data_IF_302034116100
#
_entry.id   IF_302034116100
#
_cell.length_a   1.000
_cell.length_b   1.000
_cell.length_c   1.000
_cell.angle_alpha   90.00
_cell.angle_beta   90.00
_cell.angle_gamma   90.00
#
_symmetry.space_group_name_H-M   'P 1'
#
loop_
_entity.id
_entity.type
_entity.pdbx_description
1 polymer ?
#
# COMPACT_ATOMS: atom_id res chain seq x y z
N UNK A 1 -32.75 -14.07 -28.47
CA UNK A 1 -32.24 -14.95 -27.06
C UNK A 1 -30.50 -15.09 -27.12
N UNK A 2 -30.20 -15.85 -28.16
CA UNK A 2 -28.86 -16.27 -28.13
C UNK A 2 -28.03 -14.78 -27.83
N UNK A 3 -27.77 -14.03 -28.36
CA UNK A 3 -27.04 -12.52 -28.54
C UNK A 3 -27.13 -11.93 -27.09
N UNK A 4 -28.43 -11.96 -26.50
CA UNK A 4 -28.54 -11.08 -25.03
C UNK A 4 -27.56 -11.89 -24.15
N UNK A 5 -27.87 -13.00 -24.14
CA UNK A 5 -26.97 -14.28 -23.37
C UNK A 5 -25.26 -13.87 -23.28
N UNK A 6 -24.89 -13.42 -24.81
CA UNK A 6 -23.77 -13.44 -25.07
C UNK A 6 -23.39 -11.46 -24.24
N UNK A 7 -23.96 -10.91 -24.99
CA UNK A 7 -23.84 -10.09 -23.96
C UNK A 7 -23.72 -9.70 -23.00
N UNK A 8 -24.65 -9.98 -21.89
CA UNK A 8 -24.84 -10.63 -19.97
C UNK A 8 -23.40 -10.74 -19.79
N UNK A 9 -22.90 -11.84 -20.65
CA UNK A 9 -21.46 -12.77 -20.11
C UNK A 9 -20.07 -11.66 -20.45
N UNK A 10 -20.40 -10.94 -21.11
CA UNK A 10 -19.50 -9.76 -21.41
C UNK A 10 -19.71 -9.29 -20.52
N UNK A 11 -20.69 -8.51 -20.19
CA UNK A 11 -21.01 -7.06 -19.03
C UNK A 11 -20.44 -7.70 -17.48
N UNK A 12 -20.52 -9.05 -17.31
CA UNK A 12 -20.32 -9.20 -16.18
C UNK A 12 -18.81 -9.70 -15.75
N UNK A 13 -18.51 -10.30 -17.16
CA UNK A 13 -16.97 -10.36 -17.23
C UNK A 13 -16.35 -8.89 -16.48
N UNK A 14 -16.39 -7.49 -17.83
CA UNK A 14 -16.15 -6.77 -17.42
C UNK A 14 -15.91 -5.77 -16.45
N UNK A 15 -17.39 -6.37 -15.47
CA UNK A 15 -17.60 -6.14 -13.75
C UNK A 15 -16.67 -6.95 -13.32
N UNK A 16 -16.67 -8.02 -13.29
CA UNK A 16 -15.59 -8.61 -12.34
C UNK A 16 -14.25 -8.62 -12.54
N UNK A 17 -13.54 -7.38 -13.73
CA UNK A 17 -12.52 -7.50 -13.92
C UNK A 17 -12.37 -6.20 -13.26
N UNK A 18 -13.06 -5.02 -13.78
CA UNK A 18 -13.41 -4.00 -12.92
C UNK A 18 -13.21 -4.04 -11.11
N UNK A 19 -14.20 -4.80 -10.83
CA UNK A 19 -14.04 -5.30 -9.38
C UNK A 19 -12.31 -5.36 -9.06
N UNK A 20 -12.12 -6.46 -9.39
CA UNK A 20 -10.65 -6.85 -9.34
C UNK A 20 -9.45 -5.87 -9.52
N UNK A 21 -10.05 -4.97 -10.35
CA UNK A 21 -8.48 -3.66 -10.59
C UNK A 21 -8.50 -3.03 -9.38
N UNK A 22 -10.25 -2.50 -9.07
CA UNK A 22 -10.43 -1.39 -8.12
C UNK A 22 -10.02 -1.48 -7.01
N UNK A 23 -10.06 -2.78 -6.72
CA UNK A 23 -9.58 -3.34 -5.19
C UNK A 23 -8.14 -3.48 -5.00
N UNK A 24 -7.77 -4.45 -5.80
CA UNK A 24 -6.20 -5.10 -5.82
C UNK A 24 -5.13 -4.47 -6.50
N UNK A 25 -5.61 -3.05 -7.12
CA UNK A 25 -4.25 -2.61 -7.91
C UNK A 25 -4.10 -1.32 -7.25
N UNK A 26 -3.16 -0.30 -7.22
CA UNK A 26 -2.88 0.27 -7.01
C UNK A 26 -2.57 1.41 -8.79
N UNK A 27 -3.08 1.78 -9.21
CA UNK A 27 -2.37 2.45 -10.72
C UNK A 27 -2.36 4.49 -10.66
N UNK A 28 -1.18 4.44 -11.03
CA UNK A 28 -0.92 5.93 -11.47
C UNK A 28 -0.39 5.95 -12.22
N UNK A 29 -1.00 6.11 -13.85
CA UNK A 29 0.58 5.68 -15.03
C UNK A 29 1.27 7.01 -14.82
N UNK A 30 0.83 8.24 -14.52
CA UNK A 30 1.21 9.73 -14.97
C UNK A 30 2.74 9.40 -13.99
N UNK A 31 2.64 8.74 -12.79
CA UNK A 31 3.84 8.81 -12.00
C UNK A 31 4.59 7.23 -11.57
N UNK A 32 3.88 6.91 -13.08
CA UNK A 32 4.77 5.49 -13.37
C UNK A 32 4.75 4.76 -12.18
N UNK A 33 3.19 4.77 -10.99
CA UNK A 33 3.35 3.65 -10.21
C UNK A 33 2.18 2.89 -10.39
N UNK A 34 2.70 1.77 -9.78
CA UNK A 34 2.05 0.24 -9.82
C UNK A 34 2.52 -0.76 -8.96
N UNK A 35 1.37 -1.00 -7.78
CA UNK A 35 1.40 -1.56 -6.49
C UNK A 35 0.15 -2.70 -6.56
N UNK A 36 0.51 -3.89 -6.60
CA UNK A 36 -0.41 -4.99 -6.40
C UNK A 36 -0.70 -5.32 -4.39
N UNK A 37 -1.89 -5.01 -4.62
CA UNK A 37 -2.55 -5.07 -2.92
C UNK A 37 -3.07 -6.37 -2.51
N UNK A 38 -2.26 -7.50 -1.67
CA UNK A 38 -2.58 -8.72 -1.69
C UNK A 38 -3.98 -8.71 -1.09
N UNK A 39 -5.22 -9.99 -0.95
CA UNK A 39 -6.30 -9.78 -0.22
C UNK A 39 -5.92 -9.70 1.00
N UNK A 40 -6.92 -8.82 2.22
CA UNK A 40 -6.73 -8.89 3.57
C UNK A 40 -7.98 -9.55 3.71
N UNK A 41 -7.49 -10.49 5.23
CA UNK A 41 -8.69 -11.31 5.78
C UNK A 41 -9.24 -9.97 6.79
N UNK A 42 -8.95 -8.64 7.05
CA UNK A 42 -10.05 -7.37 7.59
C UNK A 42 -10.37 -6.64 6.81
N UNK A 43 -10.03 -6.40 5.22
CA UNK A 43 -10.65 -5.90 4.69
C UNK A 43 -10.56 -6.33 2.96
N UNK A 44 -11.93 -6.76 2.65
CA UNK A 44 -12.20 -7.52 1.27
C UNK A 44 -11.51 -6.21 -0.08
N UNK A 45 -11.88 -4.85 0.34
CA UNK A 45 -11.72 -4.34 -0.66
C UNK A 45 -10.50 -3.33 -0.99
N UNK A 46 -9.59 -3.60 0.16
CA UNK A 46 -8.05 -2.99 0.43
C UNK A 46 -8.43 -1.29 0.38
N UNK A 47 -9.78 -0.93 0.83
CA UNK A 47 -9.58 0.50 0.78
C UNK A 47 -9.07 0.80 1.61
N UNK A 48 -8.61 0.82 2.89
CA UNK A 48 -7.66 1.33 3.52
C UNK A 48 -6.30 1.87 3.22
N UNK A 49 -5.92 0.56 2.71
CA UNK A 49 -4.16 1.02 1.45
C UNK A 49 -4.38 1.26 0.70
N UNK A 50 -5.65 1.75 -0.20
CA UNK A 50 -5.26 2.49 -1.58
C UNK A 50 -5.50 3.93 -0.64
N UNK A 51 -6.62 4.67 -0.14
CA UNK A 51 -6.73 5.57 0.92
C UNK A 51 -5.72 5.90 1.05
N UNK A 52 -4.68 5.28 1.71
CA UNK A 52 -2.90 5.65 2.48
C UNK A 52 -2.54 5.97 1.30
N UNK A 53 -2.31 5.19 0.08
CA UNK A 53 -1.09 5.80 -0.93
C UNK A 53 -2.01 6.80 -1.48
N UNK A 54 -3.07 7.53 -1.54
CA UNK A 54 -3.24 8.41 -2.10
C UNK A 54 -3.30 9.77 -1.15
N UNK A 55 -3.29 9.38 0.36
CA UNK A 55 -2.74 10.60 1.03
C UNK A 55 -1.39 10.62 1.11
N UNK A 56 -0.24 9.82 0.96
CA UNK A 56 0.99 10.07 0.67
C UNK A 56 1.03 10.82 -0.14
N UNK A 57 0.27 10.57 -1.26
CA UNK A 57 0.50 11.18 -2.73
C UNK A 57 0.42 12.49 -2.72
N UNK A 58 -0.51 13.04 -1.70
CA UNK A 58 -0.86 14.62 -1.56
C UNK A 58 -0.16 15.35 -0.39
N UNK A 59 0.17 14.36 0.49
CA UNK A 59 0.62 14.86 1.97
C UNK A 59 2.11 15.00 1.99
N UNK A 60 2.99 13.98 1.13
CA UNK A 60 4.35 13.48 1.38
C UNK A 60 5.05 13.31 -0.32
N UNK A 61 5.12 14.07 -1.18
CA UNK A 61 5.41 13.61 -2.70
C UNK A 61 7.10 12.68 -2.38
N UNK A 62 7.78 13.16 -1.61
CA UNK A 62 9.01 12.22 -1.56
C UNK A 62 8.21 10.74 -0.95
N UNK A 63 7.94 10.15 0.01
CA UNK A 63 7.68 9.15 0.03
C UNK A 63 7.38 8.34 -0.35
N UNK A 64 5.36 9.18 -1.32
CA UNK A 64 5.21 8.38 -2.53
C UNK A 64 6.11 8.16 -3.20
N UNK A 65 6.96 8.85 -3.74
CA UNK A 65 7.86 8.30 -4.99
C UNK A 65 8.66 7.94 -4.18
N UNK A 66 9.15 7.56 -3.04
CA UNK A 66 9.84 5.86 -2.66
C UNK A 66 9.36 4.72 -3.05
N UNK A 67 7.85 5.01 -1.87
CA UNK A 67 7.27 4.10 -2.27
C UNK A 67 7.27 3.28 -3.94
N UNK A 68 6.31 3.88 -4.77
CA UNK A 68 6.35 3.83 -5.92
C UNK A 68 7.43 3.18 -6.68
N UNK A 69 8.42 3.45 -6.31
CA UNK A 69 9.94 3.21 -7.16
C UNK A 69 10.29 1.75 -6.55
N UNK A 70 10.16 1.71 -5.30
CA UNK A 70 10.70 0.56 -4.40
C UNK A 70 10.00 -0.85 -4.34
N UNK A 71 8.45 -0.08 -4.19
CA UNK A 71 7.29 -1.20 -3.79
C UNK A 71 6.38 -1.92 -4.82
N UNK A 72 6.51 -3.32 -5.05
CA UNK A 72 5.29 -3.70 -5.87
C UNK A 72 4.26 -4.49 -5.82
N UNK A 73 4.29 -4.88 -4.31
CA UNK A 73 3.91 -5.69 -3.88
C UNK A 73 3.19 -5.21 -2.02
N UNK A 74 1.98 -5.04 -1.33
CA UNK A 74 1.96 -4.41 -0.60
C UNK A 74 0.89 -5.72 0.70
N UNK A 75 1.27 -6.14 1.58
CA UNK A 75 0.81 -7.53 1.82
C UNK A 75 -0.44 -7.16 3.37
N UNK A 76 -1.51 -6.32 3.68
CA UNK A 76 -2.18 -6.14 4.43
C UNK A 76 -2.21 -7.11 5.90
N UNK A 77 -1.92 -8.11 5.56
CA UNK A 77 -1.64 -9.26 6.67
C UNK A 77 -0.48 -9.66 7.43
N UNK A 78 0.32 -8.88 8.08
CA UNK A 78 1.22 -8.74 8.74
C UNK A 78 0.51 -9.85 9.99
N UNK A 79 1.54 -10.93 10.45
CA UNK A 79 2.04 -11.09 12.03
C UNK A 79 2.61 -10.80 12.85
N UNK A 80 2.93 -9.42 12.58
CA UNK A 80 4.14 -9.45 13.54
C UNK A 80 3.94 -7.59 13.25
N UNK A 81 4.70 -7.08 14.17
CA UNK A 81 4.49 -5.16 14.53
C UNK A 81 3.54 -4.52 15.50
N UNK A 82 2.82 -5.64 16.08
CA UNK A 82 1.84 -4.98 16.76
C UNK A 82 0.38 -4.42 16.31
N UNK A 83 -0.51 -4.34 16.84
CA UNK A 83 -1.75 -3.40 16.93
C UNK A 83 -0.79 -2.39 16.03
N UNK A 84 -1.00 -1.83 14.44
CA UNK A 84 -0.61 -0.63 14.01
C UNK A 84 0.54 -0.44 13.55
N UNK A 85 1.69 -1.48 13.22
CA UNK A 85 2.95 -1.77 12.92
C UNK A 85 2.52 -2.12 11.27
N UNK A 86 3.78 -2.53 11.01
CA UNK A 86 3.95 -3.35 10.06
C UNK A 86 4.98 -4.00 10.20
N UNK A 87 6.06 -4.72 8.95
CA UNK A 87 6.99 -5.90 9.19
C UNK A 87 7.10 -5.82 7.85
N UNK A 88 9.22 -5.62 8.09
CA UNK A 88 10.05 -5.95 7.29
C UNK A 88 10.65 -7.13 7.48
N UNK A 89 11.17 -8.10 6.47
CA UNK A 89 11.59 -8.84 6.34
C UNK A 89 13.07 -9.06 5.77
N UNK A 90 14.18 -9.33 6.02
CA UNK A 90 15.19 -9.06 5.38
C UNK A 90 15.57 -9.83 4.42
N UNK A 91 16.04 -9.72 3.33
CA UNK A 91 16.10 -9.94 1.89
C UNK A 91 14.90 -9.71 1.24
N UNK A 92 13.63 -9.36 1.33
CA UNK A 92 12.73 -8.73 0.63
C UNK A 92 13.36 -7.40 -0.02
N UNK A 93 12.97 -7.64 -1.14
CA UNK A 93 13.69 -6.40 -2.72
C UNK A 93 12.25 -5.28 -3.21
N UNK A 94 11.15 -5.63 -2.56
CA UNK A 94 9.70 -4.80 -3.50
C UNK A 94 8.59 -5.66 -2.58
N UNK A 95 8.33 -6.03 -1.56
CA UNK A 95 7.09 -6.82 -0.67
C UNK A 95 7.33 -5.72 0.95
N UNK A 96 6.15 -5.01 0.76
CA UNK A 96 6.39 -4.59 2.81
C UNK A 96 5.54 -5.27 3.21
N UNK A 97 4.74 -5.37 4.66
CA UNK A 97 3.54 -5.64 5.25
C UNK A 97 3.09 -4.53 6.43
N UNK A 98 1.68 -4.48 5.73
CA UNK A 98 1.29 -3.36 6.13
C UNK A 98 -0.27 -3.87 7.27
N UNK A 99 0.13 -3.54 8.85
CA UNK A 99 -1.28 -3.90 9.38
C UNK A 99 -2.30 -2.61 9.44
N UNK A 100 -3.65 -3.16 8.97
CA UNK A 100 -4.62 -2.26 8.68
C UNK A 100 -5.98 -2.47 9.64
N UNK A 101 -5.62 -3.36 10.99
CA UNK A 101 -6.52 -3.72 11.98
C UNK A 101 -7.32 -2.41 12.53
N UNK A 102 -7.10 -1.38 12.28
CA UNK A 102 -7.46 0.39 12.76
C UNK A 102 -8.25 0.74 12.02
N UNK A 103 -8.47 0.05 10.15
CA UNK A 103 -9.20 1.18 9.25
C UNK A 103 -8.54 2.69 9.24
N UNK A 104 -7.78 2.85 9.52
CA UNK A 104 -7.18 4.42 10.08
C UNK A 104 -6.37 4.69 8.73
N UNK A 105 -6.65 4.99 7.62
CA UNK A 105 -5.58 5.48 6.01
C UNK A 105 -4.39 6.23 6.75
N UNK A 106 -4.80 7.02 7.47
CA UNK A 106 -3.47 8.36 7.59
C UNK A 106 -2.43 7.68 8.65
N UNK A 107 -3.19 6.89 9.32
CA UNK A 107 -1.86 5.73 9.89
C UNK A 107 -1.21 4.78 9.26
N UNK A 108 -2.15 3.69 8.51
CA UNK A 108 -1.92 3.09 7.31
C UNK A 108 -0.46 4.05 6.83
N UNK A 109 -0.80 5.10 6.19
CA UNK A 109 0.14 5.99 5.46
C UNK A 109 1.55 6.08 5.74
N UNK A 110 1.53 6.49 7.43
CA UNK A 110 3.11 6.67 8.01
C UNK A 110 3.48 5.18 8.42
N UNK A 111 2.78 4.10 8.10
CA UNK A 111 3.14 2.76 8.45
C UNK A 111 3.87 2.07 7.15
N UNK A 112 3.65 2.35 6.31
CA UNK A 112 4.27 2.25 4.49
C UNK A 112 4.80 2.92 4.71
N UNK A 113 5.34 4.44 4.97
CA UNK A 113 6.50 5.12 5.32
C UNK A 113 7.48 4.41 5.67
N UNK A 114 7.33 3.59 7.22
CA UNK A 114 8.35 3.23 8.02
C UNK A 114 8.84 2.05 7.27
N UNK A 115 7.94 1.10 6.57
CA UNK A 115 8.12 -0.12 6.13
C UNK A 115 9.27 -0.16 4.78
N UNK A 116 9.26 1.03 4.03
CA UNK A 116 9.64 1.56 3.04
C UNK A 116 11.17 2.20 3.15
N UNK A 117 10.89 2.26 4.40
CA UNK A 117 12.18 3.00 5.11
C UNK A 117 13.15 1.55 5.34
N UNK A 118 13.01 1.14 5.66
CA UNK A 118 12.97 -0.52 6.13
C UNK A 118 14.14 -1.23 4.85
N UNK A 119 12.53 -1.24 3.94
CA UNK A 119 13.20 -1.84 2.75
C UNK A 119 14.56 -0.77 2.11
N UNK A 120 14.34 0.09 1.90
CA UNK A 120 15.46 1.48 1.68
C UNK A 120 16.77 0.91 2.71
N UNK A 121 16.64 0.65 3.50
CA UNK A 121 17.83 0.73 4.50
C UNK A 121 18.47 -0.61 4.43
N UNK A 122 17.64 -1.85 3.88
CA UNK A 122 18.07 -3.37 3.68
C UNK A 122 18.89 -3.17 1.59
N UNK A 123 18.29 -2.37 1.15
CA UNK A 123 18.40 -2.47 -0.35
C UNK A 123 20.13 -1.22 -0.54
N UNK A 124 20.09 -0.48 0.38
CA UNK A 124 21.27 0.24 0.66
C UNK A 124 22.39 -0.65 1.16
N UNK A 125 22.15 -1.93 2.32
CA UNK A 125 23.37 -2.47 2.81
C UNK A 125 23.37 -1.80 4.03
N UNK A 126 22.60 -0.60 4.54
CA UNK A 126 22.25 -0.16 5.82
C UNK A 126 21.64 -1.14 6.96
N UNK A 127 22.36 -0.94 8.48
CA UNK A 127 21.80 -1.48 9.12
C UNK A 127 20.44 -1.06 9.67
N UNK A 128 19.70 -2.25 9.82
CA UNK A 128 18.25 -1.74 10.08
C UNK A 128 17.71 -0.61 11.28
N UNK A 129 17.36 0.32 11.27
CA UNK A 129 17.19 1.45 12.36
C UNK A 129 15.76 1.64 12.38
N UNK A 130 15.01 1.15 13.34
CA UNK A 130 13.91 1.71 14.07
C UNK A 130 13.42 3.22 14.18
N UNK A 131 13.77 3.63 14.70
CA UNK A 131 14.24 4.96 15.43
C UNK A 131 14.69 5.70 13.97
N UNK A 132 15.15 5.85 12.98
CA UNK A 132 15.17 6.51 11.77
C UNK A 132 13.88 5.87 11.20
N UNK A 133 12.89 5.19 11.37
CA UNK A 133 11.98 4.45 10.34
C UNK A 133 11.05 5.50 11.48
N UNK A 134 10.90 5.54 12.45
CA UNK A 134 10.16 6.03 13.25
C UNK A 134 9.67 7.50 13.53
N UNK A 135 10.99 8.33 12.72
CA UNK A 135 11.07 9.52 12.29
C UNK A 135 10.40 10.12 11.11
N UNK A 136 10.68 8.88 10.38
CA UNK A 136 9.93 9.20 9.07
C UNK A 136 8.22 8.91 9.31
N UNK A 137 7.83 7.80 9.93
CA UNK A 137 6.41 7.90 10.09
C UNK A 137 5.97 9.13 10.93
N UNK A 138 6.77 9.68 11.70
CA UNK A 138 6.18 11.16 12.44
C UNK A 138 6.19 12.10 11.85
N UNK A 139 6.95 12.42 10.64
CA UNK A 139 7.20 13.37 9.71
C UNK A 139 6.12 13.34 8.61
N UNK A 140 5.83 11.97 8.10
CA UNK A 140 4.40 12.07 7.26
C UNK A 140 3.02 12.16 7.98
N UNK A 141 2.93 11.82 9.68
CA UNK A 141 1.42 12.16 10.16
C UNK A 141 1.64 13.29 10.73
N UNK A 142 2.91 14.24 10.68
CA UNK A 142 2.66 16.09 10.84
C UNK A 142 2.63 16.57 9.32
N UNK A 143 2.90 16.15 8.17
CA UNK A 143 2.70 16.50 7.06
C UNK A 143 1.38 15.83 7.34
N UNK A 144 0.09 15.17 7.38
CA UNK A 144 -0.84 14.75 6.92
C UNK A 144 -1.55 15.80 7.58
N UNK A 145 -1.43 16.26 8.92
CA UNK A 145 -2.55 17.03 10.28
C UNK A 145 -2.26 19.05 9.26
N UNK A 146 -1.12 18.65 8.52
CA UNK A 146 -1.14 19.93 8.43
C UNK A 146 -1.70 20.61 6.91
N UNK A 147 -2.26 19.20 6.27
CA UNK A 147 -3.23 19.35 4.61
C UNK A 147 -4.70 20.30 5.36
#
# INVERSE_FOLDING_TARGET
>A
MRFFGYLLKVFILLLFIYFIYSNFFYISPRDGCFITILPSFLEFNNKTVLEAITILKNASNQNYVDLCKNVKVINPNPNCGGYNGGCFYLGQTNKIHVNISNNNPSLTAAVITHEVCHLLQSANNNPLSEDECYRKDDSVLREIVQL
#
